data_IF_066894954431
#
_entry.id   IF_066894954431
#
_cell.length_a   1.000
_cell.length_b   1.000
_cell.length_c   1.000
_cell.angle_alpha   90.00
_cell.angle_beta   90.00
_cell.angle_gamma   90.00
#
_symmetry.space_group_name_H-M   'P 1'
#
loop_
_entity.id
_entity.type
_entity.pdbx_description
1 polymer ?
#
# COMPACT_ATOMS: atom_id res chain seq x y z
N UNK A 1 15.32 5.54 -0.54
CA UNK A 1 13.74 5.45 -0.85
C UNK A 1 12.96 5.76 -2.11
N UNK A 2 11.83 5.51 -3.46
CA UNK A 2 11.47 6.37 -4.15
C UNK A 2 11.61 5.62 -5.52
N UNK A 3 11.81 4.29 -5.65
CA UNK A 3 11.66 3.71 -6.75
C UNK A 3 10.62 2.51 -6.91
N UNK A 4 10.30 1.84 -5.99
CA UNK A 4 9.25 0.38 -5.60
C UNK A 4 7.93 1.06 -5.44
N UNK A 5 7.98 2.12 -4.30
CA UNK A 5 7.12 3.00 -3.81
C UNK A 5 6.48 3.74 -5.13
N UNK A 6 6.96 4.47 -5.50
CA UNK A 6 6.30 5.38 -7.14
C UNK A 6 5.90 4.16 -8.19
N UNK A 7 6.62 2.76 -8.20
CA UNK A 7 6.30 2.21 -9.51
C UNK A 7 4.44 1.84 -9.02
N UNK A 8 4.26 1.27 -7.78
CA UNK A 8 2.86 0.89 -7.06
C UNK A 8 1.90 1.88 -7.81
N UNK A 9 2.42 3.26 -7.01
CA UNK A 9 1.39 4.47 -7.22
C UNK A 9 1.41 4.73 -8.95
N UNK A 10 2.29 4.68 -9.34
CA UNK A 10 1.68 5.24 -11.30
C UNK A 10 1.04 3.96 -11.80
N UNK A 11 1.26 2.77 -11.54
CA UNK A 11 0.56 1.75 -11.65
C UNK A 11 -1.48 1.78 -11.16
N UNK A 12 -1.28 1.93 -10.23
CA UNK A 12 -2.53 2.52 -9.53
C UNK A 12 -3.10 3.40 -10.14
N UNK A 13 -2.67 4.51 -10.92
CA UNK A 13 -2.78 5.86 -11.52
C UNK A 13 -3.27 5.57 -12.62
N UNK A 14 -2.58 4.76 -13.19
CA UNK A 14 -2.66 4.66 -14.52
C UNK A 14 -4.25 3.37 -14.77
N UNK A 15 -3.55 2.25 -14.27
CA UNK A 15 -4.70 1.13 -14.60
C UNK A 15 -6.25 1.23 -13.77
N UNK A 16 -6.29 2.51 -12.51
CA UNK A 16 -7.52 2.48 -11.89
C UNK A 16 -8.61 2.79 -12.69
N UNK A 17 -8.77 3.72 -13.81
CA UNK A 17 -9.05 3.93 -15.27
C UNK A 17 -9.93 2.82 -16.37
N UNK A 18 -9.22 1.34 -16.13
CA UNK A 18 -10.05 0.69 -16.49
C UNK A 18 -11.17 -0.16 -16.24
N UNK A 19 -12.00 -0.48 -17.02
CA UNK A 19 -13.54 -0.79 -16.71
C UNK A 19 -13.78 -1.79 -15.47
N UNK A 20 -12.85 -2.14 -14.83
CA UNK A 20 -12.41 -2.99 -13.76
C UNK A 20 -12.30 -2.80 -12.80
N UNK A 21 -12.74 -3.93 -11.58
CA UNK A 21 -11.61 -3.01 -10.12
C UNK A 21 -10.51 -3.42 -10.29
N UNK A 22 -9.34 -2.47 -9.54
CA UNK A 22 -8.04 -2.74 -9.64
C UNK A 22 -7.78 -2.71 -8.09
N UNK A 23 -6.95 -3.81 -7.82
CA UNK A 23 -5.88 -3.73 -6.56
C UNK A 23 -4.32 -3.28 -6.82
N UNK A 24 -3.79 -2.88 -6.40
CA UNK A 24 -2.61 -2.19 -6.39
C UNK A 24 -1.82 -2.62 -5.02
N UNK A 25 -0.80 -3.85 -5.12
CA UNK A 25 0.23 -4.19 -4.34
C UNK A 25 1.04 -2.83 -3.87
N UNK A 26 1.26 -2.86 -2.81
CA UNK A 26 2.08 -1.55 -1.61
C UNK A 26 3.00 -2.13 -0.56
N UNK A 27 3.32 -3.15 -0.57
CA UNK A 27 4.65 -3.97 -0.13
C UNK A 27 4.25 -3.62 1.51
N UNK A 28 4.84 -3.47 2.55
CA UNK A 28 4.97 -3.21 3.88
C UNK A 28 4.35 -1.80 4.00
N UNK A 29 3.56 -1.03 3.08
CA UNK A 29 2.49 0.11 2.78
C UNK A 29 3.96 1.59 2.69
N UNK A 30 5.02 1.00 2.32
CA UNK A 30 6.23 2.21 2.02
C UNK A 30 6.79 2.53 3.35
N UNK A 31 5.80 2.76 4.65
CA UNK A 31 6.45 3.70 5.96
C UNK A 31 6.25 2.70 6.94
N UNK A 32 7.00 3.20 8.08
CA UNK A 32 6.99 2.69 9.63
C UNK A 32 5.25 2.90 10.44
N UNK A 33 5.02 3.90 10.44
CA UNK A 33 4.18 4.43 10.69
C UNK A 33 2.17 4.18 10.27
N UNK A 34 0.89 3.68 10.82
CA UNK A 34 -0.01 3.66 10.50
C UNK A 34 -0.52 4.62 9.50
N UNK A 35 -0.17 6.01 10.37
CA UNK A 35 -0.74 7.08 9.36
C UNK A 35 -0.38 7.44 8.36
N UNK A 36 1.16 6.98 7.86
CA UNK A 36 1.93 7.28 6.48
C UNK A 36 0.79 6.12 5.81
N UNK A 37 1.36 4.92 6.17
CA UNK A 37 0.40 3.91 5.35
C UNK A 37 -1.45 4.40 4.40
N UNK A 38 -2.07 4.99 5.99
CA UNK A 38 -3.41 4.93 5.50
C UNK A 38 -3.30 6.30 4.53
N UNK A 39 -2.19 7.26 4.84
CA UNK A 39 -2.38 8.52 3.57
C UNK A 39 -1.84 7.64 2.63
N UNK A 40 -1.05 6.84 1.81
CA UNK A 40 -0.98 6.33 0.54
C UNK A 40 -2.50 5.80 0.29
N UNK A 41 -2.80 4.78 1.11
CA UNK A 41 -4.25 3.94 1.28
C UNK A 41 -5.43 5.03 0.51
N UNK A 42 -4.80 6.35 1.14
CA UNK A 42 -5.91 6.97 0.81
C UNK A 42 -5.67 7.95 -0.46
N UNK A 43 -4.62 8.22 -1.21
CA UNK A 43 -4.06 8.66 -2.09
C UNK A 43 -4.85 7.51 -3.11
N UNK A 44 -4.56 6.26 -2.72
CA UNK A 44 -4.50 5.41 -4.32
C UNK A 44 -6.54 5.25 -4.13
N UNK A 45 -7.13 5.04 -3.31
CA UNK A 45 -8.95 5.32 -3.09
C UNK A 45 -9.19 6.27 -3.80
N UNK A 46 -8.57 7.65 -3.86
CA UNK A 46 -8.76 9.09 -4.39
C UNK A 46 -8.45 8.80 -6.20
N UNK A 47 -7.43 7.80 -6.68
CA UNK A 47 -6.95 7.52 -7.82
C UNK A 47 -8.07 6.75 -8.77
N UNK A 48 -8.95 5.98 -7.89
CA UNK A 48 -9.78 5.05 -8.10
C UNK A 48 -9.46 3.85 -8.20
N UNK A 49 -8.49 3.66 -7.46
CA UNK A 49 -7.63 2.01 -7.20
C UNK A 49 -9.08 1.27 -6.06
N UNK A 50 -9.29 0.13 -6.60
CA UNK A 50 -10.37 -0.42 -5.18
C UNK A 50 -10.26 -1.01 -4.25
N UNK A 51 -8.70 -1.61 -3.88
CA UNK A 51 -8.24 -2.21 -2.50
C UNK A 51 -6.38 -1.84 -2.83
N UNK A 52 -6.19 -2.43 -1.56
CA UNK A 52 -4.55 -2.88 -1.58
C UNK A 52 -4.22 -4.03 -0.94
N UNK A 53 -3.34 -4.42 -1.24
CA UNK A 53 -2.58 -5.60 -0.58
C UNK A 53 -1.26 -5.14 0.38
N UNK A 54 -1.23 -4.64 1.87
CA UNK A 54 -0.38 -4.52 2.96
C UNK A 54 0.29 -6.24 3.44
N UNK A 55 1.22 -5.83 3.28
CA UNK A 55 2.16 -7.28 3.80
C UNK A 55 2.73 -6.84 5.47
N UNK A 56 3.52 -7.53 6.53
CA UNK A 56 3.70 -7.26 7.67
C UNK A 56 5.44 -8.28 7.25
N UNK A 57 6.05 -8.69 5.50
CA UNK A 57 7.39 -8.85 6.11
C UNK A 57 8.29 -8.11 5.93
N UNK A 58 9.52 -8.17 6.32
CA UNK A 58 10.40 -7.03 6.69
C UNK A 58 12.16 -7.78 6.18
N UNK A 59 12.82 -6.83 5.45
CA UNK A 59 13.94 -7.24 4.47
C UNK A 59 14.76 -8.48 4.97
N UNK A 60 14.91 -8.23 6.36
CA UNK A 60 15.43 -9.44 7.68
C UNK A 60 14.92 -10.50 7.65
N UNK A 61 13.65 -10.80 7.00
CA UNK A 61 13.37 -12.18 7.05
C UNK A 61 12.05 -12.66 8.21
N UNK A 62 12.14 -11.15 9.15
CA UNK A 62 11.29 -11.82 10.25
C UNK A 62 9.82 -10.63 9.78
N UNK A 63 8.67 -10.78 10.73
CA UNK A 63 7.34 -10.42 10.51
C UNK A 63 7.40 -8.91 11.68
N UNK A 64 6.46 -7.68 10.78
CA UNK A 64 6.02 -6.74 11.92
C UNK A 64 4.71 -7.72 13.31
N UNK A 65 5.02 -6.89 13.89
CA UNK A 65 4.82 -6.93 15.32
C UNK A 65 3.16 -6.69 14.71
N UNK A 66 2.53 -8.08 15.48
CA UNK A 66 0.62 -8.02 15.00
C UNK A 66 0.38 -7.30 15.59
N UNK A 67 0.29 -6.53 16.31
CA UNK A 67 -0.39 -5.39 17.39
C UNK A 67 -0.14 -3.76 16.23
N UNK A 68 1.12 -4.10 15.40
CA UNK A 68 1.49 -2.44 14.67
C UNK A 68 1.06 -2.86 13.41
N UNK A 69 0.86 -3.89 12.74
CA UNK A 69 0.53 -4.63 11.67
C UNK A 69 -1.23 -4.28 11.42
N UNK A 70 -2.21 -4.89 12.82
CA UNK A 70 -3.11 -4.52 12.71
C UNK A 70 -3.30 -3.05 12.53
N UNK A 71 -2.67 -2.37 12.81
CA UNK A 71 -2.41 -0.62 13.26
C UNK A 71 -2.63 -0.21 12.23
N UNK A 72 -1.95 -0.91 11.13
CA UNK A 72 -1.82 -0.35 9.17
C UNK A 72 -3.42 -0.65 9.01
N UNK A 73 -3.88 -1.81 8.93
CA UNK A 73 -5.16 -2.21 8.39
C UNK A 73 -6.72 -1.57 9.29
N UNK A 74 -6.24 -1.24 9.87
CA UNK A 74 -7.69 -0.57 10.81
C UNK A 74 -7.89 1.03 10.98
#
# INVERSE_FOLDING_TARGET
EGAPQRAGQVAGHALARLPVPVSVDIEGGFADTPEAVAALAAELWRAGVAGVNIEDGRPDGTLTDPALHAAKVT
#
